data_IF_339387570653
#
_entry.id   IF_339387570653
#
_cell.length_a   1.000
_cell.length_b   1.000
_cell.length_c   1.000
_cell.angle_alpha   90.00
_cell.angle_beta   90.00
_cell.angle_gamma   90.00
#
_symmetry.space_group_name_H-M   'P 1'
#
loop_
_entity.id
_entity.type
_entity.pdbx_description
1 polymer ?
#
# COMPACT_ATOMS: atom_id res chain seq x y z
N UNK A 1 -7.29 -10.04 11.39
CA UNK A 1 -6.45 -9.65 10.20
C UNK A 1 -5.95 -8.13 10.31
N UNK A 2 -4.63 -7.88 11.73
CA UNK A 2 -4.62 -6.90 12.10
C UNK A 2 -2.92 -7.09 11.61
N UNK A 3 -2.57 -6.89 10.53
CA UNK A 3 -1.07 -6.80 9.89
C UNK A 3 -0.89 -5.41 10.49
N UNK A 4 -0.68 -4.79 11.80
CA UNK A 4 -0.05 -3.51 12.36
C UNK A 4 0.82 -2.95 11.82
N UNK A 5 0.50 -2.95 10.13
CA UNK A 5 1.37 -1.56 9.73
C UNK A 5 0.66 -0.35 9.87
N UNK A 6 1.66 -0.30 11.62
CA UNK A 6 1.30 1.11 12.32
C UNK A 6 1.74 2.28 11.16
N UNK A 7 0.43 3.32 10.94
CA UNK A 7 0.85 4.19 10.06
C UNK A 7 1.49 5.31 10.69
N UNK A 8 1.74 5.46 11.97
CA UNK A 8 2.54 6.28 12.57
C UNK A 8 4.18 5.74 12.67
N UNK A 9 4.86 4.61 12.06
CA UNK A 9 5.76 4.66 12.16
C UNK A 9 6.48 4.67 10.33
N UNK A 10 5.84 4.56 9.60
CA UNK A 10 5.85 4.51 8.25
C UNK A 10 5.79 6.42 7.82
N UNK A 11 5.09 7.41 8.48
CA UNK A 11 4.67 8.67 8.41
C UNK A 11 5.88 9.36 8.78
N UNK A 12 6.36 9.57 6.98
CA UNK A 12 7.29 10.92 7.45
C UNK A 12 8.50 9.99 6.97
N UNK A 13 8.67 8.75 6.14
CA UNK A 13 9.44 8.09 5.72
C UNK A 13 9.24 8.74 4.18
N UNK A 14 10.61 8.48 3.17
CA UNK A 14 10.70 8.91 2.23
C UNK A 14 9.88 7.43 1.42
N UNK A 15 9.94 8.59 0.19
CA UNK A 15 9.44 7.00 -1.44
C UNK A 15 10.44 6.38 -1.77
N UNK A 16 11.44 6.56 -1.39
CA UNK A 16 13.00 5.22 -1.79
C UNK A 16 12.77 4.53 -0.52
N UNK A 17 12.52 4.94 0.79
CA UNK A 17 12.51 4.00 1.66
C UNK A 17 11.35 2.33 1.42
N UNK A 18 9.98 3.25 0.79
CA UNK A 18 9.16 2.23 0.05
C UNK A 18 9.71 1.39 -0.62
N UNK A 19 10.16 1.79 -1.49
CA UNK A 19 10.90 1.33 -3.00
C UNK A 19 11.78 -0.31 -2.30
N UNK A 20 12.75 0.41 -1.49
CA UNK A 20 13.96 -0.26 -1.07
C UNK A 20 13.38 -1.34 0.02
N UNK A 21 12.27 -1.34 0.76
CA UNK A 21 11.45 -2.09 1.52
C UNK A 21 10.78 -2.98 1.24
N UNK A 22 9.71 -2.04 0.17
CA UNK A 22 8.18 -3.07 -0.12
C UNK A 22 7.89 -3.22 -1.60
N UNK A 23 9.32 -3.03 -1.99
CA UNK A 23 9.43 -2.48 -3.67
C UNK A 23 8.61 -1.34 -4.44
N UNK A 24 8.81 -1.79 -5.82
CA UNK A 24 8.22 -0.64 -6.74
C UNK A 24 6.20 -0.50 -6.16
N UNK A 25 5.62 -0.11 -6.46
CA UNK A 25 4.20 0.54 -6.29
C UNK A 25 3.79 -0.32 -7.60
N UNK A 26 2.42 -0.54 -7.26
CA UNK A 26 1.62 -1.14 -8.19
C UNK A 26 1.05 -0.41 -9.17
N UNK A 27 0.84 0.79 -8.51
CA UNK A 27 0.61 2.07 -8.94
C UNK A 27 1.35 3.70 -8.83
N UNK A 28 1.22 4.78 -9.91
CA UNK A 28 1.92 5.90 -9.10
C UNK A 28 1.03 7.18 -9.78
N UNK A 29 0.22 7.86 -9.08
CA UNK A 29 -0.62 8.98 -9.36
C UNK A 29 0.03 10.43 -8.78
N UNK A 30 0.40 11.11 -9.50
CA UNK A 30 0.91 12.96 -8.72
C UNK A 30 -0.57 13.40 -8.56
N UNK A 31 -0.21 13.90 -7.80
CA UNK A 31 -1.36 14.80 -6.68
C UNK A 31 -1.27 16.40 -7.66
N UNK A 32 -2.62 16.91 -8.09
CA UNK A 32 -2.76 18.21 -8.71
C UNK A 32 -2.59 19.25 -7.83
N UNK A 33 -1.78 18.96 -6.59
CA UNK A 33 -1.71 20.33 -5.50
C UNK A 33 -0.22 19.42 -4.97
N UNK A 34 0.62 19.30 -6.05
CA UNK A 34 1.84 18.47 -5.36
C UNK A 34 2.12 17.27 -4.61
N UNK A 35 2.89 16.59 -4.43
CA UNK A 35 3.00 15.45 -4.40
C UNK A 35 2.40 14.41 -5.01
N UNK A 36 2.42 12.75 -4.43
CA UNK A 36 2.38 12.00 -5.30
C UNK A 36 1.67 10.98 -4.34
N UNK A 37 0.67 9.65 -5.06
CA UNK A 37 -0.12 8.95 -4.52
C UNK A 37 0.32 7.53 -5.01
N UNK A 38 0.96 6.57 -4.06
CA UNK A 38 1.41 5.09 -4.54
C UNK A 38 0.11 4.08 -4.02
N UNK A 39 0.36 3.18 -4.94
CA UNK A 39 -0.88 1.95 -4.91
C UNK A 39 -0.19 0.72 -4.74
N UNK A 40 -0.55 -0.23 -3.52
CA UNK A 40 0.08 -1.08 -3.96
C UNK A 40 -1.50 -2.24 -3.74
N UNK A 41 -1.49 -3.18 -4.28
CA UNK A 41 -2.41 -4.13 -4.31
C UNK A 41 -1.19 -5.82 -3.90
N UNK A 42 -1.75 -5.76 -2.65
CA UNK A 42 -1.89 -7.13 -1.33
C UNK A 42 -2.38 -8.18 -2.00
N UNK A 43 -2.23 -8.92 -2.19
CA UNK A 43 -3.79 -10.24 -1.75
C UNK A 43 -3.57 -10.50 -0.31
N UNK A 44 -4.86 -10.28 0.37
CA UNK A 44 -4.14 -10.80 2.03
C UNK A 44 -4.56 -12.49 1.47
N UNK A 45 -4.18 -13.30 2.12
CA UNK A 45 -4.18 -14.90 1.89
C UNK A 45 -3.36 -15.21 0.94
N UNK A 46 -2.07 -15.63 1.78
CA UNK A 46 -1.00 -16.30 1.03
C UNK A 46 -1.38 -17.83 0.30
N UNK A 47 -1.03 -17.11 -1.45
CA UNK A 47 -1.13 -18.20 -2.52
C UNK A 47 -3.08 -18.47 -2.21
N UNK A 48 -2.94 -18.01 -3.76
CA UNK A 48 -4.28 -18.94 -4.46
C UNK A 48 -3.86 -20.49 -4.70
N UNK A 49 -4.48 -21.30 -3.00
CA UNK A 49 -4.19 -22.45 -2.93
C UNK A 49 -4.98 -23.27 -2.72
N UNK A 50 -5.07 -24.57 -4.01
CA UNK A 50 -6.22 -24.97 -4.14
C UNK A 50 -7.55 -24.80 -5.06
N UNK A 51 -7.68 -25.43 -6.24
CA UNK A 51 -9.07 -25.22 -6.66
C UNK A 51 -10.05 -25.61 -6.38
N UNK A 52 -9.74 -25.31 -4.92
CA UNK A 52 -11.53 -26.57 -4.74
C UNK A 52 -12.16 -25.69 -3.92
N UNK A 53 -12.19 -24.50 -3.29
CA UNK A 53 -12.84 -23.75 -2.73
C UNK A 53 -12.69 -21.94 -3.71
N UNK A 54 -14.55 -21.80 -3.67
CA UNK A 54 -14.75 -20.27 -4.59
C UNK A 54 -14.24 -19.19 -3.80
N UNK A 55 -12.86 -18.98 -3.31
CA UNK A 55 -12.65 -18.35 -2.69
C UNK A 55 -11.99 -16.93 -3.42
N UNK A 56 -12.50 -15.89 -3.28
CA UNK A 56 -12.39 -14.77 -4.06
C UNK A 56 -11.02 -14.09 -3.32
N UNK A 57 -9.76 -14.06 -3.73
CA UNK A 57 -9.02 -13.01 -2.87
C UNK A 57 -9.33 -12.01 -2.59
N UNK A 58 -9.46 -11.47 -1.36
CA UNK A 58 -9.63 -10.18 -1.30
C UNK A 58 -8.68 -9.24 -1.18
N UNK A 59 -8.27 -8.82 -2.45
CA UNK A 59 -7.25 -7.65 -2.72
C UNK A 59 -7.39 -6.60 -1.92
N UNK A 60 -6.09 -6.15 -1.46
CA UNK A 60 -6.09 -5.26 -0.33
C UNK A 60 -5.45 -3.99 -1.31
N UNK A 61 -5.71 -2.98 -1.20
CA UNK A 61 -5.55 -2.05 -1.45
C UNK A 61 -5.15 -0.94 -0.43
N UNK A 62 -3.23 -0.86 -0.51
CA UNK A 62 -2.74 0.37 0.10
C UNK A 62 -2.27 1.18 -0.70
N UNK A 63 -2.85 2.19 0.16
CA UNK A 63 -2.51 3.43 -0.70
C UNK A 63 -1.75 4.23 0.55
N UNK A 64 -0.48 4.97 -0.58
CA UNK A 64 0.64 5.82 0.44
C UNK A 64 0.25 6.79 -0.26
N UNK A 65 0.50 8.55 0.91
CA UNK A 65 0.20 9.70 0.09
C UNK A 65 1.60 10.09 0.66
N UNK A 66 2.19 10.65 -0.29
CA UNK A 66 3.36 11.22 -0.17
C UNK A 66 3.06 13.22 -0.23
N UNK A 67 3.82 13.50 0.66
CA UNK A 67 3.49 15.68 0.80
C UNK A 67 4.56 15.68 -1.09
N UNK A 68 4.58 17.29 -0.81
CA UNK A 68 5.58 17.76 -2.00
C UNK A 68 7.27 16.94 -1.28
N UNK A 69 7.76 17.06 -0.09
CA UNK A 69 8.65 16.63 0.01
C UNK A 69 8.99 15.68 -0.08
N UNK A 70 8.50 14.78 -0.66
CA UNK A 70 8.43 13.44 -0.88
C UNK A 70 8.39 12.20 0.04
N UNK A 71 7.82 12.83 0.99
CA UNK A 71 7.50 11.96 2.71
C UNK A 71 6.17 11.61 2.50
N UNK A 72 6.08 10.29 3.39
CA UNK A 72 4.76 10.29 3.50
C UNK A 72 3.90 11.06 3.84
N UNK A 73 3.00 11.55 3.96
CA UNK A 73 1.92 12.43 4.52
C UNK A 73 0.80 11.87 5.32
N UNK A 74 -0.14 11.11 4.60
CA UNK A 74 -1.17 9.93 4.88
C UNK A 74 -0.56 8.60 4.66
N UNK A 75 -1.19 7.82 5.19
CA UNK A 75 -1.43 6.03 4.53
C UNK A 75 -2.95 5.78 5.08
N UNK A 76 -3.57 4.77 3.70
CA UNK A 76 -5.09 4.36 3.67
C UNK A 76 -4.65 3.32 3.57
N UNK A 77 -5.84 2.32 3.97
CA UNK A 77 -6.11 0.80 3.45
C UNK A 77 -7.24 0.61 3.46
N UNK A 78 -7.67 -0.11 2.43
CA UNK A 78 -8.77 -0.38 1.86
C UNK A 78 -9.65 -1.27 2.80
N UNK A 79 -10.73 -1.37 3.38
CA UNK A 79 -11.45 -2.30 4.06
C UNK A 79 -11.67 -3.68 3.29
N UNK A 80 -11.46 -4.87 3.50
CA UNK A 80 -11.09 -6.07 2.98
C UNK A 80 -10.06 -6.93 3.49
N UNK A 81 -8.96 -6.65 3.94
CA UNK A 81 -7.99 -7.26 4.47
C UNK A 81 -8.67 -7.23 6.43
#
# INVERSE_FOLDING_TARGET
>A
MEASLKPAELQGKDKAWFEKNWGAPSGKASRFFGGETWTYYRIAGGKSGLPLFNFKPNECQITLKFDKDEKLSDYGYSSGC
#
